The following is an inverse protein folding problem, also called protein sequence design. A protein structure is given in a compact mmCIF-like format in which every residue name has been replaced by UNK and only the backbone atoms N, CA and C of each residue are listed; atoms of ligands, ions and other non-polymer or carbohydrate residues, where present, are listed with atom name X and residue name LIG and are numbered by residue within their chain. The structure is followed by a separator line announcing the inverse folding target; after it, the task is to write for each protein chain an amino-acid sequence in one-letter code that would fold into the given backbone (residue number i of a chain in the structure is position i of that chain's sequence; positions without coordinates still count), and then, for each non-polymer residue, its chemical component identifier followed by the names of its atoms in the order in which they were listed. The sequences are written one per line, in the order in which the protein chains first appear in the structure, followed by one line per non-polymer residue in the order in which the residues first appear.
data_IF_159694691814
#
_entry.id   IF_159694691814
#
_cell.length_a   1.000
_cell.length_b   1.000
_cell.length_c   1.000
_cell.angle_alpha   90.00
_cell.angle_beta   90.00
_cell.angle_gamma   90.00
#
_symmetry.space_group_name_H-M   'P 1'
#
loop_
_entity.id
_entity.type
_entity.pdbx_description
1 polymer ?
#
# COMPACT_ATOMS: atom_id res chain seq x y z
N UNK A 1 -71.70 32.57 17.03
CA UNK A 1 -70.55 32.27 16.40
C UNK A 1 -69.07 31.57 16.26
N UNK A 2 -69.34 30.21 16.73
CA UNK A 2 -67.94 30.01 16.56
C UNK A 2 -66.72 30.09 17.67
N UNK A 3 -67.04 30.84 18.42
CA UNK A 3 -65.95 31.35 18.90
C UNK A 3 -65.91 30.90 20.46
N UNK A 4 -64.91 30.66 21.05
CA UNK A 4 -64.59 30.13 22.32
C UNK A 4 -64.27 31.20 23.07
N UNK A 5 -65.17 31.44 24.59
CA UNK A 5 -65.35 32.22 25.30
C UNK A 5 -64.94 31.10 26.41
N UNK A 6 -64.24 32.30 27.71
CA UNK A 6 -63.80 32.16 29.22
C UNK A 6 -65.24 31.70 29.92
N UNK A 7 -65.66 30.81 30.46
CA UNK A 7 -67.10 30.32 30.86
C UNK A 7 -67.44 31.25 32.41
N UNK A 8 -66.61 31.97 32.69
CA UNK A 8 -66.83 32.90 33.85
C UNK A 8 -66.72 34.52 33.62
N UNK A 9 -66.15 34.95 33.00
CA UNK A 9 -65.47 36.03 32.49
C UNK A 9 -66.39 36.56 31.40
N UNK A 10 -66.84 35.78 30.31
CA UNK A 10 -67.46 35.90 29.10
C UNK A 10 -66.62 36.28 28.18
N UNK A 11 -65.10 36.47 28.11
CA UNK A 11 -64.38 37.13 27.28
C UNK A 11 -63.82 36.24 26.12
N UNK A 12 -64.06 36.32 24.96
CA UNK A 12 -63.65 35.77 23.90
C UNK A 12 -62.21 35.20 23.66
N UNK A 13 -61.86 34.13 23.34
CA UNK A 13 -60.22 33.79 23.33
C UNK A 13 -59.72 34.61 22.11
N UNK A 14 -59.14 35.00 22.45
CA UNK A 14 -57.87 35.39 20.83
C UNK A 14 -56.77 34.55 20.81
N UNK A 15 -55.85 35.01 19.90
CA UNK A 15 -54.68 34.45 19.73
C UNK A 15 -53.52 35.37 20.66
N UNK A 16 -53.91 36.29 21.58
CA UNK A 16 -53.18 36.96 22.26
C UNK A 16 -53.82 36.56 23.65
N UNK A 17 -54.32 36.23 23.94
CA UNK A 17 -54.70 35.82 25.44
C UNK A 17 -54.19 34.25 25.94
N UNK A 18 -54.26 35.32 27.05
CA UNK A 18 -53.48 33.63 28.10
C UNK A 18 -54.24 32.79 28.51
N UNK A 19 -54.24 31.98 28.43
CA UNK A 19 -55.00 30.48 28.58
C UNK A 19 -54.89 29.70 29.83
N UNK A 20 -55.57 29.15 30.76
CA UNK A 20 -55.04 28.18 31.64
C UNK A 20 -56.27 26.86 31.74
N UNK A 21 -55.68 25.86 31.79
CA UNK A 21 -56.46 24.77 32.37
C UNK A 21 -56.26 24.31 33.49
N UNK A 22 -56.88 23.82 33.96
CA UNK A 22 -56.99 23.30 35.63
C UNK A 22 -57.28 21.70 34.69
N UNK A 23 -56.03 20.78 35.41
CA UNK A 23 -55.02 19.99 35.26
C UNK A 23 -56.88 18.34 35.91
N UNK A 24 -56.78 18.85 36.99
CA UNK A 24 -57.85 17.68 38.06
C UNK A 24 -59.34 17.46 36.75
N UNK A 25 -60.15 19.00 36.47
CA UNK A 25 -61.38 19.02 35.83
C UNK A 25 -60.81 18.93 34.44
N UNK A 26 -60.06 19.28 33.82
CA UNK A 26 -60.27 19.37 32.35
C UNK A 26 -60.57 21.32 31.89
N UNK A 27 -61.17 21.64 32.99
CA UNK A 27 -62.00 23.03 32.91
C UNK A 27 -61.11 24.04 31.69
N UNK A 28 -61.20 24.90 31.08
CA UNK A 28 -59.98 26.20 30.48
C UNK A 28 -60.75 27.48 30.95
N UNK A 29 -59.91 27.83 31.38
CA UNK A 29 -60.30 29.32 31.71
C UNK A 29 -59.14 30.70 30.62
N UNK A 30 -59.84 31.71 30.89
CA UNK A 30 -58.67 32.91 31.13
C UNK A 30 -57.80 32.79 32.21
N UNK A 31 -56.92 33.17 32.14
CA UNK A 31 -56.06 33.12 33.46
C UNK A 31 -55.82 34.71 34.44
N UNK A 32 -56.53 35.55 33.73
CA UNK A 32 -57.02 36.82 34.92
C UNK A 32 -58.45 36.17 35.82
N UNK A 33 -59.40 35.27 35.06
CA UNK A 33 -60.12 34.47 36.20
C UNK A 33 -59.75 33.91 36.78
N UNK A 34 -58.78 32.81 36.73
CA UNK A 34 -58.58 32.10 37.81
C UNK A 34 -57.21 32.97 38.97
N UNK A 35 -56.61 34.03 38.31
CA UNK A 35 -56.17 34.53 38.99
C UNK A 35 -56.38 35.31 39.87
N UNK A 36 -57.86 36.24 39.50
CA UNK A 36 -58.47 37.20 40.34
C UNK A 36 -59.14 36.07 41.40
N UNK A 37 -60.02 35.02 41.11
CA UNK A 37 -60.94 34.08 41.66
C UNK A 37 -60.52 33.11 42.55
N UNK A 38 -59.36 32.76 42.44
CA UNK A 38 -58.36 31.92 42.77
C UNK A 38 -57.28 31.82 43.72
N UNK A 39 -56.30 32.64 42.84
CA UNK A 39 -54.98 33.03 43.62
C UNK A 39 -55.26 33.93 44.54
N UNK A 40 -55.44 35.31 43.98
CA UNK A 40 -55.19 36.28 44.96
C UNK A 40 -56.30 36.00 46.21
N UNK A 41 -57.68 34.92 46.28
CA UNK A 41 -58.45 34.70 47.39
C UNK A 41 -57.65 34.00 48.03
N UNK A 42 -56.71 32.91 47.36
CA UNK A 42 -56.41 31.76 47.87
C UNK A 42 -57.33 30.85 48.30
N UNK A 43 -58.65 30.89 47.34
CA UNK A 43 -59.40 29.70 46.58
C UNK A 43 -59.16 28.67 46.14
N UNK A 44 -58.73 27.58 46.28
CA UNK A 44 -58.11 26.55 44.99
C UNK A 44 -59.35 25.70 45.19
N UNK A 45 -60.87 25.90 44.33
CA UNK A 45 -61.32 25.25 43.71
C UNK A 45 -61.78 26.15 42.58
N UNK A 46 -62.28 24.85 41.76
CA UNK A 46 -62.40 25.04 40.64
C UNK A 46 -63.67 26.04 40.07
N UNK A 47 -63.97 26.68 39.39
CA UNK A 47 -64.65 27.98 39.59
C UNK A 47 -65.86 27.78 38.73
N UNK A 48 -66.16 26.47 38.28
CA UNK A 48 -67.62 25.34 37.57
C UNK A 48 -68.01 24.51 38.16
N UNK A 49 -66.79 23.39 38.73
CA UNK A 49 -67.51 22.27 39.48
C UNK A 49 -66.93 22.18 40.68
N UNK A 50 -66.54 23.30 41.40
CA UNK A 50 -66.59 23.24 42.88
C UNK A 50 -64.74 22.75 43.32
N UNK A 51 -64.67 21.28 42.26
CA UNK A 51 -63.52 20.80 42.72
C UNK A 51 -61.99 21.16 43.83
N UNK A 52 -62.04 20.83 44.41
CA UNK A 52 -60.47 21.21 45.34
C UNK A 52 -59.20 21.04 44.17
N UNK A 53 -58.20 21.86 43.53
CA UNK A 53 -57.36 21.67 43.14
C UNK A 53 -55.70 22.41 44.09
N UNK A 54 -54.79 21.74 43.34
CA UNK A 54 -53.20 22.48 44.24
C UNK A 54 -52.85 24.10 42.86
N UNK A 55 -52.34 24.83 43.35
CA UNK A 55 -51.78 25.80 42.49
C UNK A 55 -50.84 24.96 41.29
N UNK A 56 -50.20 24.07 41.45
CA UNK A 56 -49.32 23.16 40.62
C UNK A 56 -49.97 22.41 39.43
N UNK A 57 -51.85 21.92 39.70
CA UNK A 57 -52.36 21.77 38.64
C UNK A 57 -52.81 22.96 37.61
N UNK A 58 -52.63 23.86 37.71
CA UNK A 58 -52.80 24.79 36.92
C UNK A 58 -52.19 25.31 35.64
N UNK A 59 -52.29 24.24 34.59
CA UNK A 59 -51.57 24.32 33.08
C UNK A 59 -51.82 25.57 32.32
N UNK A 60 -50.76 25.97 31.85
CA UNK A 60 -50.58 27.01 31.02
C UNK A 60 -50.44 26.97 29.35
N UNK A 61 -51.46 26.68 29.14
CA UNK A 61 -51.84 26.35 27.61
C UNK A 61 -50.97 27.58 26.49
N UNK A 62 -51.75 28.34 26.66
CA UNK A 62 -51.12 29.61 26.08
C UNK A 62 -50.72 30.78 26.71
N UNK A 63 -49.79 31.39 26.81
CA UNK A 63 -49.16 32.61 27.14
C UNK A 63 -48.30 33.37 26.46
N UNK A 64 -49.23 34.73 25.78
CA UNK A 64 -48.42 35.79 25.23
C UNK A 64 -46.94 36.09 25.52
N UNK A 65 -47.15 36.50 26.65
CA UNK A 65 -45.89 37.31 27.40
C UNK A 65 -44.44 36.21 27.54
N UNK A 66 -44.73 34.82 27.43
CA UNK A 66 -43.51 34.24 27.08
C UNK A 66 -42.79 34.13 26.22
N UNK A 67 -41.83 34.91 25.83
CA UNK A 67 -40.91 35.33 24.44
C UNK A 67 -40.28 33.83 24.63
N UNK A 68 -40.03 32.98 25.40
CA UNK A 68 -38.99 31.99 25.33
C UNK A 68 -39.63 30.51 24.66
N UNK A 69 -40.93 30.74 24.35
CA UNK A 69 -41.49 29.97 23.43
C UNK A 69 -41.04 29.96 22.19
N UNK A 70 -40.48 31.04 21.92
CA UNK A 70 -39.96 31.18 20.13
C UNK A 70 -38.61 31.42 19.82
N UNK A 71 -38.09 30.74 21.13
CA UNK A 71 -36.46 30.49 21.44
C UNK A 71 -36.12 29.16 20.59
N UNK A 72 -35.68 29.53 19.33
CA UNK A 72 -35.56 28.41 18.20
C UNK A 72 -34.24 27.40 19.01
N UNK A 73 -33.18 27.96 19.94
CA UNK A 73 -32.80 26.62 20.59
C UNK A 73 -32.83 26.09 21.95
N UNK A 74 -34.10 26.36 21.73
CA UNK A 74 -34.80 25.14 22.88
C UNK A 74 -35.83 24.64 22.05
N UNK A 75 -35.60 24.59 21.54
CA UNK A 75 -37.01 23.37 20.94
C UNK A 75 -36.39 21.73 20.96
N UNK A 76 -37.27 20.74 21.08
CA UNK A 76 -36.22 19.68 21.88
C UNK A 76 -35.82 19.01 20.71
N UNK A 77 -36.05 19.06 19.48
CA UNK A 77 -35.46 18.48 18.06
C UNK A 77 -34.12 19.09 17.93
N UNK A 78 -33.49 20.37 18.43
CA UNK A 78 -32.36 21.04 17.95
C UNK A 78 -31.96 20.74 19.07
N UNK A 79 -32.39 20.50 20.44
CA UNK A 79 -31.19 19.98 21.77
C UNK A 79 -30.88 19.06 21.15
N UNK A 80 -31.72 18.26 20.63
CA UNK A 80 -31.87 16.33 21.02
C UNK A 80 -31.11 16.21 20.02
N UNK A 81 -30.49 17.54 18.71
CA UNK A 81 -30.53 16.79 17.54
C UNK A 81 -31.02 15.68 16.81
N UNK A 82 -32.18 15.86 17.05
CA UNK A 82 -33.08 14.81 16.13
C UNK A 82 -33.91 15.41 14.75
N UNK A 83 -32.69 15.24 13.78
CA UNK A 83 -33.24 15.33 12.36
C UNK A 83 -34.13 14.06 12.23
N UNK A 84 -35.79 14.28 11.91
CA UNK A 84 -36.41 13.55 10.93
C UNK A 84 -35.87 13.20 9.46
N UNK A 85 -34.96 12.49 8.90
CA UNK A 85 -35.03 11.85 7.80
C UNK A 85 -36.25 11.86 7.46
N UNK A 86 -36.73 13.09 6.01
CA UNK A 86 -37.89 12.40 5.19
C UNK A 86 -36.95 11.96 3.92
N UNK A 87 -37.66 10.45 4.10
CA UNK A 87 -37.49 9.31 3.11
C UNK A 87 -37.20 9.66 1.85
N UNK A 88 -37.28 11.35 0.96
CA UNK A 88 -37.35 11.62 -0.10
C UNK A 88 -35.52 11.63 0.03
N UNK A 89 -35.17 12.55 0.92
CA UNK A 89 -33.51 13.08 1.11
C UNK A 89 -32.68 11.49 1.23
N UNK A 90 -33.33 10.52 2.05
CA UNK A 90 -32.78 9.48 2.00
C UNK A 90 -32.36 8.80 0.40
N UNK A 91 -32.97 8.94 -0.57
CA UNK A 91 -32.81 8.90 -1.81
C UNK A 91 -32.06 9.57 -2.25
N UNK A 92 -32.46 10.73 -2.27
CA UNK A 92 -31.61 11.65 -3.15
C UNK A 92 -30.04 11.93 -2.60
N UNK A 93 -29.72 10.97 -1.61
CA UNK A 93 -28.12 10.57 -1.15
C UNK A 93 -27.71 9.23 -2.08
N UNK A 94 -28.70 8.56 -1.79
CA UNK A 94 -28.01 7.02 -2.54
C UNK A 94 -28.36 7.10 -4.35
N UNK A 95 -29.11 7.73 -4.73
CA UNK A 95 -28.77 8.29 -6.17
C UNK A 95 -28.69 9.59 -7.10
N UNK A 96 -27.26 9.95 -7.46
CA UNK A 96 -26.55 10.83 -7.58
C UNK A 96 -27.96 11.37 -8.80
N UNK A 97 -28.56 10.72 -9.50
CA UNK A 97 -29.15 11.21 -10.74
C UNK A 97 -30.81 11.49 -10.01
N UNK A 98 -30.79 11.28 -8.82
CA UNK A 98 -32.22 11.63 -8.52
C UNK A 98 -33.04 13.01 -8.59
N UNK A 99 -32.20 13.76 -8.90
CA UNK A 99 -32.97 15.51 -9.67
C UNK A 99 -32.65 15.05 -11.07
N UNK A 100 -32.36 14.24 -11.67
CA UNK A 100 -32.37 14.26 -13.28
C UNK A 100 -33.53 13.72 -13.75
N UNK A 101 -34.43 13.14 -12.66
CA UNK A 101 -35.75 13.02 -12.81
C UNK A 101 -37.05 13.74 -13.85
N UNK A 102 -36.79 15.29 -13.70
CA UNK A 102 -37.25 16.34 -14.42
C UNK A 102 -36.77 16.62 -15.73
N UNK A 103 -35.37 16.01 -16.51
CA UNK A 103 -34.64 16.82 -17.62
C UNK A 103 -35.61 15.67 -18.71
N UNK A 104 -35.32 16.53 -20.06
CA UNK A 104 -36.14 16.14 -21.31
C UNK A 104 -34.82 15.00 -21.36
N UNK A 105 -35.58 13.58 -22.21
CA UNK A 105 -35.53 12.37 -23.10
C UNK A 105 -33.88 12.62 -23.34
N UNK A 106 -33.91 13.18 -24.26
CA UNK A 106 -32.78 13.90 -25.12
C UNK A 106 -31.74 13.94 -24.53
N UNK A 107 -31.70 14.31 -23.25
CA UNK A 107 -30.54 15.19 -22.62
C UNK A 107 -30.26 13.84 -21.79
N UNK A 108 -31.16 13.01 -21.30
CA UNK A 108 -30.57 11.75 -20.49
C UNK A 108 -29.92 10.42 -21.37
N UNK A 109 -30.17 10.41 -22.39
CA UNK A 109 -29.49 9.87 -23.93
C UNK A 109 -28.29 10.35 -23.86
N UNK A 110 -27.76 11.61 -24.10
CA UNK A 110 -26.58 11.99 -24.41
C UNK A 110 -25.61 12.00 -23.45
N UNK A 111 -26.08 12.34 -21.58
CA UNK A 111 -25.37 11.73 -20.81
C UNK A 111 -25.18 10.53 -20.79
N UNK A 112 -26.07 9.55 -20.64
CA UNK A 112 -25.68 8.01 -20.88
C UNK A 112 -24.48 7.69 -22.14
N UNK A 113 -24.79 8.44 -22.92
CA UNK A 113 -23.41 8.08 -24.03
C UNK A 113 -22.30 8.54 -23.83
N UNK A 114 -22.37 9.70 -23.14
CA UNK A 114 -21.34 10.72 -22.19
C UNK A 114 -20.37 9.87 -21.06
N UNK A 115 -21.34 9.49 -20.35
CA UNK A 115 -20.82 8.13 -19.31
C UNK A 115 -19.87 7.35 -19.86
N UNK A 116 -20.75 6.50 -20.85
CA UNK A 116 -20.19 5.27 -21.80
C UNK A 116 -18.85 5.52 -22.30
N UNK A 117 -18.81 6.90 -22.68
CA UNK A 117 -17.39 7.07 -23.50
C UNK A 117 -16.71 7.99 -22.57
N UNK A 118 -16.59 8.75 -21.45
CA UNK A 118 -15.65 9.08 -20.58
C UNK A 118 -15.53 8.51 -19.43
N UNK A 119 -14.24 7.50 -19.78
CA UNK A 119 -13.13 6.76 -19.85
C UNK A 119 -12.45 7.68 -18.92
N UNK A 120 -12.46 8.94 -18.44
CA UNK A 120 -11.73 9.92 -17.92
C UNK A 120 -11.60 9.86 -16.13
N UNK A 121 -12.45 9.35 -15.56
CA UNK A 121 -12.20 8.96 -14.07
C UNK A 121 -11.72 7.68 -13.77
N UNK A 122 -11.71 6.72 -14.50
CA UNK A 122 -10.60 5.61 -14.29
C UNK A 122 -8.92 6.00 -14.91
N UNK A 123 -8.93 6.51 -15.65
CA UNK A 123 -7.48 6.85 -15.72
C UNK A 123 -7.00 8.41 -14.59
N UNK A 124 -8.01 9.04 -14.22
CA UNK A 124 -7.83 9.71 -13.49
C UNK A 124 -7.69 9.46 -11.83
N UNK A 125 -8.16 8.14 -11.72
CA UNK A 125 -8.35 7.19 -10.14
C UNK A 125 -7.04 6.39 -10.34
N UNK A 126 -6.46 6.16 -11.82
CA UNK A 126 -5.35 4.97 -11.94
C UNK A 126 -4.44 5.88 -11.94
N UNK A 127 -4.51 7.36 -12.17
CA UNK A 127 -2.93 8.01 -12.02
C UNK A 127 -2.76 8.68 -10.80
N UNK A 128 -3.92 9.05 -9.83
CA UNK A 128 -4.16 8.97 -8.40
C UNK A 128 -4.07 8.06 -7.37
N UNK A 129 -4.20 6.27 -8.08
CA UNK A 129 -3.95 5.41 -7.46
C UNK A 129 -2.36 5.67 -6.86
N UNK A 130 -2.61 6.12 -5.58
CA UNK A 130 -0.70 5.96 -4.52
C UNK A 130 -0.65 4.44 -4.82
N UNK A 131 1.27 4.52 -5.50
CA UNK A 131 1.74 3.06 -5.83
C UNK A 131 1.59 2.29 -4.35
N UNK A 132 1.22 0.74 -4.64
CA UNK A 132 0.56 0.13 -3.14
C UNK A 132 2.30 -0.11 -2.52
N UNK A 133 2.60 0.28 -1.24
CA UNK A 133 3.92 0.27 -0.69
C UNK A 133 4.07 -1.14 -0.23
N UNK A 134 4.96 -1.53 -1.47
CA UNK A 134 5.69 -2.84 -1.17
C UNK A 134 6.10 -2.76 -0.03
N UNK A 135 5.41 -4.35 0.61
CA UNK A 135 5.13 -4.95 1.88
C UNK A 135 6.84 -5.43 2.49
N UNK A 136 7.53 -4.70 3.18
CA UNK A 136 8.82 -5.08 4.12
C UNK A 136 9.21 -5.83 4.85
N UNK A 137 9.66 -6.56 4.75
CA UNK A 137 9.45 -8.00 5.76
C UNK A 137 10.89 -8.08 6.48
N UNK A 138 11.85 -8.35 7.62
CA UNK A 138 12.85 -8.44 8.15
C UNK A 138 13.77 -8.36 7.15
N UNK A 139 13.78 -9.86 6.17
CA UNK A 139 14.65 -10.04 5.11
C UNK A 139 14.85 -9.22 3.65
N UNK A 140 14.13 -8.19 3.60
CA UNK A 140 13.90 -7.54 2.11
C UNK A 140 13.99 -5.81 3.00
N UNK A 141 14.28 -5.63 3.94
CA UNK A 141 14.73 -4.14 4.36
C UNK A 141 16.11 -3.79 3.90
N UNK A 142 16.03 -2.65 3.06
CA UNK A 142 17.56 -2.33 2.62
C UNK A 142 18.16 -1.35 3.69
N UNK A 143 18.99 -1.41 3.68
CA UNK A 143 20.38 -0.71 4.77
C UNK A 143 19.99 0.96 4.41
N UNK A 144 18.98 1.56 3.87
CA UNK A 144 18.68 2.66 3.43
C UNK A 144 17.04 2.69 3.42
N UNK A 145 16.78 4.23 4.12
CA UNK A 145 15.71 4.53 3.80
C UNK A 145 15.10 5.16 2.46
N UNK A 146 13.55 5.05 2.42
CA UNK A 146 12.46 5.24 1.34
C UNK A 146 12.79 6.47 0.94
N UNK A 147 13.29 7.44 1.93
CA UNK A 147 13.48 9.05 1.64
C UNK A 147 12.45 9.85 1.39
N UNK A 148 11.48 9.36 1.84
CA UNK A 148 10.04 10.02 2.08
C UNK A 148 9.38 10.64 2.93
N UNK A 149 10.00 10.56 3.96
CA UNK A 149 9.99 11.33 5.23
C UNK A 149 11.22 12.67 5.20
N UNK A 150 12.27 12.49 4.70
CA UNK A 150 13.07 13.85 4.02
C UNK A 150 12.25 14.35 2.29
N UNK A 151 11.64 13.94 2.13
CA UNK A 151 10.92 14.64 1.02
C UNK A 151 9.96 15.03 1.24
N UNK A 152 8.85 14.53 2.53
CA UNK A 152 8.06 15.31 2.51
C UNK A 152 7.87 16.67 3.36
N UNK A 153 9.30 16.90 3.93
CA UNK A 153 9.90 17.86 4.92
C UNK A 153 9.92 18.80 4.25
N UNK A 154 10.73 18.58 2.71
CA UNK A 154 10.78 19.82 1.95
C UNK A 154 9.79 19.94 0.15
N UNK A 155 8.95 19.37 0.87
CA UNK A 155 7.97 19.58 -0.16
C UNK A 155 6.51 20.04 0.16
N UNK A 156 6.29 21.01 -0.49
CA UNK A 156 4.60 21.36 0.17
C UNK A 156 3.38 21.04 -1.00
N UNK A 157 3.74 19.54 -1.61
CA UNK A 157 2.84 19.06 -2.04
C UNK A 157 2.70 17.74 -1.48
N UNK A 158 3.63 17.16 -0.87
CA UNK A 158 3.24 15.66 -0.29
C UNK A 158 2.88 15.81 1.20
N UNK A 159 2.16 14.85 1.16
CA UNK A 159 1.67 14.50 2.45
C UNK A 159 3.16 14.69 3.95
N UNK A 160 3.38 14.58 5.48
CA UNK A 160 4.12 14.69 6.07
C UNK A 160 4.11 13.62 6.40
N UNK A 161 5.43 12.78 6.14
CA UNK A 161 5.37 11.51 6.67
C UNK A 161 6.45 11.47 7.95
N UNK A 162 5.83 10.87 8.66
CA UNK A 162 7.01 10.73 10.22
C UNK A 162 7.63 9.68 10.46
N UNK A 163 7.35 8.78 9.85
CA UNK A 163 7.59 7.22 9.78
C UNK A 163 9.09 7.14 9.07
N UNK A 164 10.14 6.97 9.55
CA UNK A 164 11.37 5.94 8.92
C UNK A 164 11.01 4.80 8.54
N UNK A 165 10.92 4.73 6.98
CA UNK A 165 10.59 3.14 6.52
C UNK A 165 11.89 2.86 5.43
N UNK A 166 12.49 1.52 6.09
CA UNK A 166 13.06 1.10 5.30
C UNK A 166 13.45 0.67 4.07
N UNK A 167 13.93 1.49 2.83
CA UNK A 167 13.45 0.55 1.04
C UNK A 167 13.00 -0.65 1.67
N UNK A 168 12.21 -1.22 0.26
CA UNK A 168 11.97 -2.39 0.17
C UNK A 168 13.29 -3.10 -0.98
N UNK A 169 13.91 -3.70 -0.86
CA UNK A 169 15.50 -4.80 -1.48
C UNK A 169 14.46 -5.35 -2.71
N UNK A 170 14.27 -5.37 -3.26
CA UNK A 170 14.07 -6.58 -4.72
C UNK A 170 14.18 -7.96 -4.26
N UNK A 171 12.85 -8.38 -4.26
CA UNK A 171 12.98 -10.05 -3.97
C UNK A 171 13.80 -10.79 -4.48
N UNK A 172 14.44 -10.68 -5.70
CA UNK A 172 15.06 -11.36 -6.32
C UNK A 172 16.17 -11.01 -6.14
N UNK A 173 16.78 -9.65 -5.70
CA UNK A 173 18.05 -9.96 -4.98
C UNK A 173 18.58 -10.71 -3.83
N UNK A 174 17.43 -10.29 -2.96
CA UNK A 174 17.58 -10.86 -2.08
C UNK A 174 17.40 -12.57 -1.74
N UNK A 175 16.78 -13.50 -2.93
CA UNK A 175 16.15 -14.52 -3.39
C UNK A 175 18.10 -15.26 -3.97
N UNK A 176 18.73 -14.19 -4.72
CA UNK A 176 20.19 -14.58 -5.29
C UNK A 176 20.68 -14.35 -4.33
N UNK A 177 20.98 -14.40 -3.40
CA UNK A 177 21.88 -14.34 -2.14
C UNK A 177 21.74 -15.64 -1.39
N UNK A 178 21.03 -16.36 -1.93
CA UNK A 178 20.73 -17.46 -0.84
C UNK A 178 21.05 -18.66 -2.39
N UNK A 179 21.45 -18.59 -3.01
CA UNK A 179 21.62 -19.30 -4.39
C UNK A 179 23.28 -19.54 -4.48
N UNK A 180 23.83 -20.42 -3.48
CA UNK A 180 25.25 -20.87 -3.61
C UNK A 180 25.63 -22.41 -4.39
N UNK A 181 24.33 -22.69 -5.04
CA UNK A 181 24.85 -24.00 -5.59
C UNK A 181 25.01 -24.01 -6.68
N UNK A 182 25.59 -24.63 -7.94
CA UNK A 182 25.88 -24.65 -9.21
C UNK A 182 24.46 -25.49 -10.00
N UNK A 183 23.95 -24.70 -11.16
CA UNK A 183 23.07 -25.68 -11.39
C UNK A 183 23.33 -26.32 -12.57
N UNK A 184 22.72 -27.75 -13.11
CA UNK A 184 23.19 -28.65 -14.16
C UNK A 184 21.97 -29.17 -14.50
N UNK A 185 22.45 -29.14 -16.37
CA UNK A 185 21.41 -28.88 -17.07
C UNK A 185 21.86 -29.70 -18.44
N UNK A 186 20.64 -30.44 -18.96
CA UNK A 186 21.46 -31.50 -20.36
C UNK A 186 20.05 -31.01 -21.69
N UNK A 187 20.91 -30.97 -22.28
CA UNK A 187 20.23 -30.70 -23.58
C UNK A 187 20.36 -32.01 -24.73
N UNK A 188 19.07 -32.20 -25.06
CA UNK A 188 18.92 -33.71 -25.64
C UNK A 188 18.47 -32.83 -26.73
N UNK A 189 19.72 -32.77 -27.70
CA UNK A 189 20.12 -32.50 -29.31
C UNK A 189 19.83 -34.03 -29.97
N UNK A 190 19.33 -33.88 -31.58
CA UNK A 190 19.87 -34.39 -32.63
C UNK A 190 21.00 -35.27 -33.09
N UNK A 191 22.15 -34.69 -32.53
CA UNK A 191 23.98 -34.80 -32.77
C UNK A 191 23.95 -35.42 -31.03
N UNK A 192 22.90 -35.80 -30.30
CA UNK A 192 23.67 -36.14 -28.76
C UNK A 192 23.23 -35.39 -27.82
N UNK A 193 23.86 -35.96 -26.61
CA UNK A 193 23.42 -35.41 -25.20
C UNK A 193 24.61 -34.08 -24.88
N UNK A 194 24.46 -33.26 -24.59
CA UNK A 194 25.19 -31.80 -24.31
C UNK A 194 25.13 -31.26 -22.60
N UNK A 195 25.63 -31.71 -21.69
CA UNK A 195 25.73 -31.42 -20.23
C UNK A 195 26.37 -29.70 -19.66
N UNK A 196 25.21 -29.27 -19.48
CA UNK A 196 25.58 -27.27 -18.84
C UNK A 196 25.84 -27.59 -17.66
N UNK A 197 26.74 -26.94 -16.83
CA UNK A 197 27.37 -26.12 -15.49
C UNK A 197 26.54 -24.86 -15.64
N UNK A 198 26.01 -24.52 -14.81
CA UNK A 198 25.77 -23.40 -14.81
C UNK A 198 26.25 -22.73 -13.34
N UNK A 199 26.72 -21.16 -13.41
CA UNK A 199 27.26 -20.43 -12.29
C UNK A 199 25.93 -19.58 -11.57
N UNK A 200 25.10 -20.10 -11.16
CA UNK A 200 23.91 -19.91 -10.33
C UNK A 200 24.46 -18.74 -9.28
N UNK A 201 25.29 -18.35 -8.83
CA UNK A 201 26.23 -18.07 -7.44
C UNK A 201 26.71 -16.52 -8.19
N UNK A 202 27.40 -16.68 -9.87
CA UNK A 202 27.98 -15.13 -10.26
C UNK A 202 26.99 -14.59 -11.15
N UNK A 203 25.68 -15.63 -11.82
CA UNK A 203 25.13 -15.17 -12.88
C UNK A 203 23.61 -15.06 -12.22
N UNK A 204 23.29 -14.80 -11.72
CA UNK A 204 21.96 -15.35 -10.73
C UNK A 204 20.75 -15.40 -11.95
N UNK A 205 20.30 -14.59 -12.63
CA UNK A 205 19.40 -13.80 -13.25
C UNK A 205 19.63 -14.36 -14.45
N UNK A 206 20.73 -14.81 -14.86
CA UNK A 206 20.92 -15.31 -16.55
C UNK A 206 20.54 -16.75 -16.12
N UNK A 207 20.71 -17.37 -15.57
CA UNK A 207 20.44 -18.85 -14.72
C UNK A 207 19.07 -18.80 -14.49
N UNK A 208 18.83 -18.01 -13.63
CA UNK A 208 17.09 -18.47 -13.41
C UNK A 208 16.16 -17.86 -14.75
N UNK A 209 16.64 -17.18 -15.51
CA UNK A 209 15.63 -17.11 -16.92
C UNK A 209 16.18 -18.32 -17.46
N UNK A 210 17.23 -19.16 -17.56
CA UNK A 210 17.84 -20.55 -18.40
C UNK A 210 16.86 -21.58 -18.12
N UNK A 211 17.11 -21.86 -16.43
CA UNK A 211 16.41 -22.82 -15.85
C UNK A 211 15.02 -23.03 -16.20
N UNK A 212 14.33 -21.41 -16.03
CA UNK A 212 12.33 -20.96 -15.75
C UNK A 212 11.99 -21.53 -16.99
N UNK A 213 13.12 -21.11 -18.31
CA UNK A 213 12.43 -21.35 -19.91
C UNK A 213 13.19 -22.77 -20.51
N UNK A 214 13.82 -23.45 -19.74
CA UNK A 214 13.78 -25.04 -19.38
C UNK A 214 12.96 -25.46 -19.25
N UNK A 215 12.39 -25.31 -18.32
CA UNK A 215 10.98 -25.76 -17.08
C UNK A 215 9.65 -25.54 -17.91
N UNK A 216 9.60 -24.87 -18.69
CA UNK A 216 8.39 -24.36 -19.52
C UNK A 216 8.21 -24.86 -21.08
N UNK A 217 9.60 -25.85 -21.06
CA UNK A 217 9.89 -26.58 -22.19
C UNK A 217 10.15 -25.56 -23.61
N UNK A 218 10.48 -23.88 -23.08
CA UNK A 218 10.59 -23.00 -23.97
C UNK A 218 11.56 -23.59 -25.14
N UNK A 219 12.34 -24.10 -24.76
CA UNK A 219 13.98 -24.91 -25.78
C UNK A 219 13.33 -26.16 -26.86
N UNK A 220 12.27 -26.27 -26.82
CA UNK A 220 11.74 -27.54 -27.28
C UNK A 220 11.55 -27.54 -28.39
N UNK A 221 12.47 -28.24 -29.37
CA UNK A 221 12.11 -28.03 -31.03
C UNK A 221 12.80 -26.89 -31.87
N UNK A 222 13.49 -26.01 -31.08
CA UNK A 222 14.66 -25.06 -31.18
C UNK A 222 15.88 -25.01 -31.99
N UNK A 223 15.74 -24.53 -32.75
CA UNK A 223 17.35 -24.72 -33.61
C UNK A 223 18.31 -23.85 -33.46
N UNK A 224 19.77 -24.35 -33.59
CA UNK A 224 21.03 -23.42 -33.97
C UNK A 224 20.89 -22.39 -35.14
N UNK A 225 20.00 -21.35 -34.79
CA UNK A 225 20.18 -21.17 -36.28
C UNK A 225 21.16 -20.09 -36.90
N UNK A 226 22.75 -20.20 -36.25
CA UNK A 226 24.03 -19.71 -36.29
C UNK A 226 25.24 -20.41 -35.99
N UNK A 227 26.05 -20.78 -36.67
CA UNK A 227 26.77 -21.59 -35.95
C UNK A 227 28.77 -21.22 -37.04
N UNK A 228 29.22 -21.05 -36.50
CA UNK A 228 30.40 -20.37 -37.11
C UNK A 228 31.69 -20.99 -36.39
N UNK A 229 32.54 -21.69 -38.07
CA UNK A 229 33.29 -22.96 -37.28
C UNK A 229 34.68 -21.95 -36.54
N UNK A 230 34.80 -22.89 -35.15
CA UNK A 230 36.21 -22.09 -34.79
C UNK A 230 35.79 -20.54 -33.88
N UNK A 231 34.64 -20.50 -33.94
CA UNK A 231 33.85 -19.36 -33.15
C UNK A 231 33.05 -19.58 -32.19
N UNK A 232 31.67 -19.49 -32.82
CA UNK A 232 31.05 -20.43 -31.87
C UNK A 232 29.26 -20.51 -32.87
N UNK A 233 28.44 -21.25 -32.04
CA UNK A 233 27.40 -21.72 -32.22
C UNK A 233 25.94 -21.31 -31.64
N UNK A 234 24.82 -20.59 -31.86
CA UNK A 234 24.15 -19.83 -31.46
C UNK A 234 22.31 -20.29 -31.48
N UNK A 235 21.76 -20.35 -30.32
CA UNK A 235 20.27 -20.89 -30.19
C UNK A 235 19.69 -20.07 -29.93
N UNK A 236 18.25 -21.19 -29.14
CA UNK A 236 17.14 -20.32 -28.44
C UNK A 236 16.05 -19.29 -28.58
N UNK A 237 16.56 -19.45 -29.80
CA UNK A 237 15.07 -18.10 -30.70
C UNK A 237 14.17 -19.72 -31.05
N UNK A 238 12.97 -19.33 -30.62
CA UNK A 238 11.73 -20.28 -30.95
C UNK A 238 11.31 -20.19 -32.29
N UNK A 239 11.61 -19.07 -32.87
CA UNK A 239 11.33 -18.47 -34.13
C UNK A 239 12.15 -18.61 -35.35
N UNK A 240 13.51 -18.99 -34.98
CA UNK A 240 14.80 -19.53 -35.70
C UNK A 240 15.18 -18.51 -36.87
N UNK A 241 14.28 -17.52 -36.79
CA UNK A 241 14.96 -15.71 -37.16
C UNK A 241 16.39 -15.22 -36.95
N UNK A 242 16.49 -15.39 -35.65
CA UNK A 242 17.93 -14.99 -35.32
C UNK A 242 17.79 -13.86 -34.21
N UNK A 243 16.74 -13.40 -34.64
CA UNK A 243 15.74 -11.61 -33.60
C UNK A 243 14.91 -11.86 -32.88
N UNK A 244 14.15 -13.43 -32.45
CA UNK A 244 13.15 -13.85 -31.83
C UNK A 244 13.54 -14.01 -30.42
N UNK A 245 12.65 -14.10 -29.41
CA UNK A 245 13.41 -14.90 -28.31
C UNK A 245 12.94 -13.54 -27.42
N UNK A 246 12.53 -14.62 -26.43
CA UNK A 246 11.68 -13.49 -24.61
C UNK A 246 12.31 -14.31 -23.57
N UNK A 247 12.19 -13.36 -22.77
CA UNK A 247 13.18 -13.98 -21.68
C UNK A 247 11.62 -14.26 -20.68
N UNK A 248 12.16 -14.77 -19.52
CA UNK A 248 10.63 -15.34 -18.56
C UNK A 248 9.98 -14.19 -18.07
N UNK A 249 10.36 -13.05 -18.02
CA UNK A 249 9.83 -11.95 -17.87
C UNK A 249 9.46 -11.52 -18.65
N UNK A 250 9.20 -11.30 -19.54
CA UNK A 250 8.59 -10.86 -20.82
C UNK A 250 9.67 -9.51 -21.32
N UNK A 251 10.36 -9.25 -20.33
CA UNK A 251 11.28 -7.97 -20.86
C UNK A 251 12.92 -7.99 -20.95
N UNK A 252 13.74 -7.66 -21.36
CA UNK A 252 14.74 -8.14 -21.54
C UNK A 252 15.92 -7.58 -19.87
N UNK A 253 16.92 -8.18 -19.85
CA UNK A 253 17.21 -8.26 -18.37
C UNK A 253 19.05 -7.69 -18.46
N UNK A 254 19.15 -7.13 -17.34
CA UNK A 254 20.70 -6.70 -17.33
C UNK A 254 21.64 -7.55 -17.54
N UNK A 255 23.00 -7.01 -17.87
CA UNK A 255 24.30 -8.01 -18.09
C UNK A 255 24.63 -8.17 -16.73
N UNK A 256 25.49 -9.35 -16.48
CA UNK A 256 26.41 -9.82 -15.14
C UNK A 256 27.36 -10.22 -15.30
N UNK A 257 27.84 -9.30 -15.68
CA UNK A 257 30.02 -9.13 -15.62
C UNK A 257 30.32 -9.75 -14.69
N UNK A 258 31.24 -10.66 -14.59
CA UNK A 258 32.07 -10.87 -13.22
C UNK A 258 33.76 -10.88 -14.00
N UNK A 259 34.88 -10.47 -13.43
CA UNK A 259 36.06 -10.31 -13.35
C UNK A 259 36.63 -11.68 -13.70
N UNK A 260 36.12 -13.11 -12.99
CA UNK A 260 36.36 -14.22 -12.78
C UNK A 260 35.76 -15.23 -14.13
N UNK A 261 34.86 -14.73 -14.65
CA UNK A 261 34.85 -15.14 -15.89
C UNK A 261 34.56 -14.57 -17.15
N UNK A 262 35.81 -15.48 -18.19
CA UNK A 262 35.91 -14.82 -19.25
C UNK A 262 35.78 -16.53 -20.59
N UNK A 263 35.56 -15.53 -21.40
CA UNK A 263 35.81 -16.42 -22.63
C UNK A 263 37.16 -16.92 -23.27
N UNK A 264 37.46 -17.58 -21.89
CA UNK A 264 38.67 -18.40 -22.08
C UNK A 264 38.54 -20.16 -22.12
N UNK A 265 39.05 -20.69 -23.31
CA UNK A 265 38.64 -22.19 -23.27
C UNK A 265 37.20 -22.62 -24.22
N UNK A 266 37.05 -23.87 -24.43
CA UNK A 266 35.89 -24.02 -24.91
C UNK A 266 34.71 -24.43 -24.68
N UNK A 267 33.73 -24.32 -25.12
CA UNK A 267 32.35 -25.05 -24.49
C UNK A 267 32.11 -23.64 -23.25
N UNK A 268 32.05 -22.53 -23.61
CA UNK A 268 31.70 -21.34 -22.55
C UNK A 268 30.28 -20.70 -22.77
N UNK A 269 29.27 -21.13 -22.40
CA UNK A 269 28.15 -20.82 -22.57
C UNK A 269 27.68 -19.10 -21.66
N UNK A 270 27.23 -18.62 -23.04
CA UNK A 270 27.02 -17.16 -22.65
C UNK A 270 25.49 -16.79 -23.71
N UNK A 271 24.83 -15.33 -22.64
CA UNK A 271 24.17 -14.68 -23.40
C UNK A 271 24.10 -14.33 -24.67
N UNK A 272 23.50 -14.25 -25.61
CA UNK A 272 23.35 -13.30 -26.93
C UNK A 272 22.06 -11.96 -26.43
N UNK A 273 23.20 -10.72 -26.97
CA UNK A 273 22.58 -9.70 -26.45
C UNK A 273 22.37 -8.77 -28.02
N UNK A 274 21.90 -7.58 -28.13
CA UNK A 274 22.07 -6.40 -29.27
C UNK A 274 22.04 -5.69 -28.62
N UNK A 275 22.63 -4.98 -27.64
CA UNK A 275 23.29 -4.14 -26.80
C UNK A 275 23.23 -4.22 -25.15
N UNK A 276 23.71 -3.43 -24.57
CA UNK A 276 23.81 -3.51 -23.08
C UNK A 276 22.64 -3.71 -22.21
N UNK A 277 22.09 -4.64 -21.48
CA UNK A 277 21.13 -4.72 -21.12
C UNK A 277 19.55 -5.69 -21.44
N UNK A 278 20.50 -6.33 -22.67
CA UNK A 278 19.13 -6.43 -23.72
C UNK A 278 19.00 -8.12 -23.96
N UNK A 279 19.45 -9.19 -22.68
CA UNK A 279 19.50 -10.40 -22.39
C UNK A 279 18.03 -10.86 -22.32
N UNK A 280 17.67 -11.72 -23.61
CA UNK A 280 16.13 -12.37 -23.98
C UNK A 280 16.54 -13.87 -23.56
N UNK A 281 16.23 -14.79 -24.31
CA UNK A 281 16.67 -16.23 -24.46
C UNK A 281 17.64 -16.87 -25.24
N UNK A 282 18.00 -15.61 -26.04
CA UNK A 282 19.20 -16.19 -27.00
C UNK A 282 20.25 -16.94 -26.38
N UNK A 283 21.20 -17.98 -26.78
CA UNK A 283 22.00 -18.16 -26.31
C UNK A 283 23.59 -18.22 -27.53
N UNK A 284 24.47 -18.73 -26.87
CA UNK A 284 25.68 -19.78 -27.51
C UNK A 284 27.00 -20.05 -26.89
N UNK A 285 26.99 -20.78 -27.53
CA UNK A 285 28.29 -21.54 -27.13
C UNK A 285 29.85 -21.88 -27.83
N UNK A 286 31.06 -21.50 -26.95
CA UNK A 286 32.10 -20.99 -27.75
C UNK A 286 32.87 -21.88 -28.26
N UNK A 287 33.50 -22.61 -29.44
CA UNK A 287 33.79 -23.53 -29.73
C UNK A 287 35.72 -23.02 -29.64
N UNK A 288 36.14 -22.06 -29.23
CA UNK A 288 37.36 -21.39 -29.06
C UNK A 288 37.22 -20.27 -27.89
N UNK A 289 38.39 -20.14 -27.27
CA UNK A 289 38.52 -18.85 -26.77
C UNK A 289 38.04 -17.52 -27.06
N UNK A 290 37.37 -16.84 -26.84
CA UNK A 290 37.18 -15.65 -27.78
C UNK A 290 37.16 -14.04 -26.68
N UNK A 291 38.22 -13.61 -26.01
CA UNK A 291 38.33 -12.59 -25.36
C UNK A 291 37.77 -11.53 -25.44
N UNK A 292 37.52 -11.21 -27.05
CA UNK A 292 36.92 -9.74 -27.72
C UNK A 292 35.18 -9.99 -26.69
N UNK A 293 34.90 -11.07 -26.57
CA UNK A 293 33.25 -10.91 -26.28
C UNK A 293 33.37 -10.62 -24.64
N UNK A 294 34.37 -10.61 -23.66
CA UNK A 294 34.06 -10.94 -22.39
C UNK A 294 33.61 -8.84 -22.29
N UNK A 295 33.09 -9.29 -20.92
CA UNK A 295 32.47 -7.91 -20.57
C UNK A 295 31.03 -7.35 -21.95
N UNK A 296 31.18 -8.17 -22.83
CA UNK A 296 29.91 -7.86 -23.64
C UNK A 296 29.03 -9.08 -23.66
N UNK A 297 29.08 -9.88 -23.55
CA UNK A 297 27.81 -11.44 -23.00
C UNK A 297 28.23 -11.52 -21.82
N UNK A 298 27.08 -11.54 -21.24
CA UNK A 298 27.21 -12.62 -19.68
C UNK A 298 27.18 -14.25 -19.90
N UNK A 299 28.66 -14.26 -19.89
CA UNK A 299 28.53 -15.72 -19.18
C UNK A 299 28.06 -16.31 -18.04
N UNK A 300 27.45 -17.29 -18.44
CA UNK A 300 26.26 -17.92 -16.98
C UNK A 300 26.45 -19.38 -16.90
N UNK A 301 27.52 -20.11 -17.71
CA UNK A 301 27.87 -21.60 -17.93
C UNK A 301 29.00 -21.86 -18.52
N UNK A 302 29.32 -23.16 -18.25
CA UNK A 302 30.32 -23.93 -19.65
C UNK A 302 29.68 -25.57 -19.44
N UNK A 303 29.91 -26.22 -20.62
CA UNK A 303 29.90 -27.38 -20.82
C UNK A 303 30.75 -28.41 -20.15
N UNK A 304 30.16 -29.42 -19.60
CA UNK A 304 31.33 -30.14 -18.86
C UNK A 304 31.08 -31.60 -19.27
N UNK A 305 30.27 -32.11 -20.49
CA UNK A 305 30.00 -33.56 -20.80
C UNK A 305 29.67 -33.34 -22.27
N UNK A 306 29.84 -33.91 -23.33
CA UNK A 306 29.44 -33.66 -24.64
C UNK A 306 30.06 -33.14 -25.24
N UNK A 307 31.35 -33.30 -25.01
CA UNK A 307 32.35 -32.29 -25.64
C UNK A 307 32.48 -33.01 -27.80
N UNK A 308 32.10 -34.34 -27.67
CA UNK A 308 31.58 -35.50 -29.06
C UNK A 308 30.55 -34.51 -29.44
N UNK A 309 29.66 -33.91 -29.10
CA UNK A 309 28.36 -33.53 -29.74
C UNK A 309 28.36 -31.91 -30.27
N UNK A 310 29.61 -31.82 -28.97
CA UNK A 310 29.99 -29.70 -29.60
C UNK A 310 30.57 -30.08 -30.40
N UNK A 311 31.53 -31.17 -31.13
CA UNK A 311 32.59 -31.47 -32.27
C UNK A 311 31.86 -31.66 -33.41
N UNK A 312 30.76 -32.45 -33.25
CA UNK A 312 29.80 -33.08 -33.95
C UNK A 312 29.12 -32.52 -34.93
N UNK A 313 28.58 -30.91 -33.86
CA UNK A 313 27.87 -29.70 -34.11
C UNK A 313 28.77 -28.79 -35.08
N UNK A 314 29.81 -28.62 -34.49
CA UNK A 314 30.97 -27.67 -35.04
C UNK A 314 31.49 -28.04 -36.55
N UNK A 315 31.57 -29.61 -37.02
CA UNK A 315 31.54 -30.34 -38.36
C UNK A 315 30.71 -29.77 -38.93
N UNK A 316 29.50 -29.61 -39.00
CA UNK A 316 28.58 -29.23 -39.76
C UNK A 316 28.61 -27.54 -40.68
N UNK A 317 28.59 -28.26 -42.78
CA UNK A 317 29.06 -26.74 -42.79
C UNK A 317 27.86 -25.96 -42.91
N UNK A 318 28.52 -24.79 -42.25
CA UNK A 318 27.20 -23.64 -42.54
C UNK A 318 27.45 -23.26 -43.70
N UNK A 319 26.38 -22.10 -44.40
CA UNK A 319 25.95 -21.41 -45.48
C UNK A 319 27.48 -20.18 -45.22
N UNK A 320 27.85 -20.08 -45.85
CA UNK A 320 28.97 -18.81 -45.86
C UNK A 320 28.28 -17.03 -46.04
N UNK A 321 27.00 -17.51 -46.49
CA UNK A 321 26.51 -15.88 -46.33
C UNK A 321 25.12 -15.61 -45.12
N UNK A 322 24.63 -16.79 -44.76
CA UNK A 322 24.13 -16.91 -43.31
C UNK A 322 24.39 -17.14 -42.13
N UNK A 323 25.09 -17.50 -42.36
CA UNK A 323 26.02 -18.76 -40.91
C UNK A 323 24.63 -19.46 -40.53
N UNK A 324 23.65 -20.14 -41.50
CA UNK A 324 22.64 -21.29 -40.53
C UNK A 324 23.69 -22.64 -41.64
N UNK A 325 23.70 -23.36 -40.27
CA UNK A 325 23.97 -24.84 -40.66
C UNK A 325 23.20 -25.37 -41.72
N UNK A 326 23.48 -25.95 -42.47
CA UNK A 326 22.77 -27.00 -43.66
C UNK A 326 22.46 -28.19 -43.27
N UNK A 327 22.83 -28.99 -42.07
CA UNK A 327 21.80 -29.88 -41.14
C UNK A 327 21.35 -29.55 -39.91
N UNK A 328 20.31 -29.25 -40.08
CA UNK A 328 19.27 -28.35 -39.27
C UNK A 328 19.62 -29.27 -37.53
N UNK A 329 20.21 -28.36 -36.84
CA UNK A 329 20.80 -28.94 -35.96
C UNK A 329 19.59 -28.31 -34.38
N UNK A 330 18.92 -29.34 -33.87
CA UNK A 330 17.84 -29.04 -32.84
C UNK A 330 18.16 -29.65 -31.69
N UNK A 331 17.10 -28.84 -30.77
CA UNK A 331 17.43 -29.59 -29.19
C UNK A 331 15.67 -29.99 -29.24
N UNK A 332 15.75 -31.38 -28.90
CA UNK A 332 14.69 -32.04 -28.63
C UNK A 332 14.15 -31.66 -27.44
N UNK A 333 14.71 -32.11 -26.18
CA UNK A 333 14.31 -31.58 -25.06
C UNK A 333 15.46 -31.39 -24.22
N UNK A 334 15.02 -30.84 -22.87
CA UNK A 334 16.05 -30.01 -21.61
C UNK A 334 15.50 -30.93 -20.34
N UNK A 335 16.71 -31.52 -19.73
CA UNK A 335 16.57 -31.97 -18.50
C UNK A 335 17.12 -31.38 -17.45
N UNK A 336 16.59 -30.74 -16.45
CA UNK A 336 17.36 -29.85 -15.67
C UNK A 336 17.23 -30.97 -14.32
N UNK A 337 18.56 -31.41 -14.37
CA UNK A 337 19.01 -32.22 -13.02
C UNK A 337 19.04 -31.78 -11.72
N UNK A 338 19.96 -30.30 -11.72
CA UNK A 338 19.66 -29.67 -9.92
C UNK A 338 19.61 -28.27 -10.78
N UNK A 339 18.26 -28.14 -9.79
CA UNK A 339 17.82 -26.77 -9.62
C UNK A 339 18.19 -25.86 -8.51
N UNK A 340 19.10 -25.07 -8.43
CA UNK A 340 19.33 -24.60 -6.72
C UNK A 340 18.54 -23.80 -6.62
N UNK A 341 17.69 -23.33 -7.54
CA UNK A 341 16.63 -22.31 -7.25
C UNK A 341 15.36 -22.27 -6.19
N UNK A 342 14.88 -23.69 -6.30
CA UNK A 342 14.02 -24.80 -5.61
C UNK A 342 14.20 -24.47 -4.00
N UNK A 343 15.15 -24.45 -3.72
CA UNK A 343 16.19 -25.30 -2.39
C UNK A 343 15.84 -23.54 -1.85
N UNK A 344 16.11 -22.90 -2.75
CA UNK A 344 16.27 -20.93 -2.65
C UNK A 344 14.83 -20.76 -2.03
N UNK A 345 13.92 -20.79 -2.25
CA UNK A 345 12.24 -20.23 -2.71
C UNK A 345 12.50 -21.32 -1.41
N UNK A 346 12.24 -22.55 -1.02
CA UNK A 346 12.11 -23.12 0.34
C UNK A 346 12.77 -22.57 1.35
N UNK A 347 13.53 -22.14 1.45
CA UNK A 347 13.96 -21.49 2.82
C UNK A 347 14.11 -20.65 2.85
N UNK A 348 13.54 -19.90 2.18
CA UNK A 348 13.17 -18.00 1.83
C UNK A 348 11.45 -18.70 2.74
N UNK A 349 10.87 -19.34 2.08
CA UNK A 349 9.37 -19.11 2.65
C UNK A 349 9.48 -19.80 3.49
N UNK A 350 10.15 -21.01 3.97
CA UNK A 350 10.60 -21.46 5.79
C UNK A 350 10.71 -20.11 6.35
N UNK A 351 11.83 -19.25 5.97
CA UNK A 351 12.45 -18.26 7.22
C UNK A 351 11.59 -16.88 7.49
N UNK A 352 10.57 -16.81 6.58
CA UNK A 352 9.51 -15.81 6.41
C UNK A 352 8.62 -16.08 7.38
N UNK A 353 7.79 -17.94 7.30
CA UNK A 353 6.98 -18.56 8.18
C UNK A 353 7.50 -18.33 9.46
N UNK A 354 8.72 -18.84 10.07
CA UNK A 354 8.79 -18.54 11.07
C UNK A 354 8.77 -16.73 11.52
N UNK A 355 9.41 -16.01 10.45
CA UNK A 355 9.50 -14.79 10.96
C UNK A 355 8.21 -13.91 11.16
N UNK A 356 7.23 -14.59 10.92
CA UNK A 356 5.56 -14.19 10.35
C UNK A 356 5.14 -14.82 12.20
N UNK A 357 5.70 -16.06 12.18
CA UNK A 357 5.43 -16.67 13.91
C UNK A 357 5.67 -15.89 14.90
N UNK A 358 7.47 -15.48 14.69
CA UNK A 358 8.15 -14.67 15.80
C UNK A 358 7.42 -13.52 16.03
N UNK A 359 7.21 -12.98 14.98
CA UNK A 359 5.89 -11.41 15.42
C UNK A 359 4.75 -11.34 16.02
N UNK A 360 4.04 -12.49 15.32
CA UNK A 360 2.72 -12.60 16.26
C UNK A 360 3.03 -12.96 17.63
N UNK A 361 3.99 -14.04 17.82
CA UNK A 361 4.53 -14.55 19.53
C UNK A 361 4.26 -12.85 20.25
N UNK A 362 5.69 -12.39 19.64
CA UNK A 362 6.08 -11.08 19.89
C UNK A 362 5.11 -10.08 19.79
N UNK A 363 4.03 -9.43 19.06
CA UNK A 363 3.01 -8.80 19.44
C UNK A 363 1.87 -9.50 20.57
N UNK A 364 2.02 -10.53 20.89
CA UNK A 364 1.00 -11.33 21.45
C UNK A 364 1.74 -10.98 23.35
N UNK A 365 2.73 -10.97 23.20
CA UNK A 365 3.91 -10.93 24.79
C UNK A 365 3.58 -9.59 24.80
N UNK A 366 3.72 -8.75 24.18
CA UNK A 366 3.45 -6.95 24.08
C UNK A 366 1.98 -6.90 24.41
N UNK A 367 1.14 -7.11 23.51
CA UNK A 367 -0.32 -7.15 24.52
C UNK A 367 -0.95 -7.41 25.60
N UNK A 368 -0.01 -8.94 25.95
CA UNK A 368 -0.26 -9.48 27.59
C UNK A 368 0.76 -8.43 28.68
N UNK A 369 1.78 -7.44 28.38
CA UNK A 369 2.91 -6.94 29.07
C UNK A 369 2.60 -5.32 29.36
N UNK A 370 1.17 -4.94 28.34
CA UNK A 370 0.56 -3.81 29.08
C UNK A 370 0.06 -3.98 29.77
N UNK A 371 0.45 -3.06 31.23
CA UNK A 371 -0.94 -2.83 31.90
C UNK A 371 -1.24 -2.04 31.65
N UNK A 372 -2.95 -2.87 32.08
CA UNK A 372 -4.07 -1.22 31.95
C UNK A 372 -3.31 0.17 32.64
N UNK A 373 -3.40 0.41 31.68
CA UNK A 373 -3.56 2.20 32.24
C UNK A 373 -4.59 2.67 32.40
N UNK A 374 -4.49 2.70 33.52
CA UNK A 374 -5.52 3.29 34.58
C UNK A 374 -5.47 4.95 33.80
N UNK A 375 -6.41 5.78 33.36
CA UNK A 375 -6.89 7.06 32.98
C UNK A 375 -5.96 7.77 34.21
N UNK A 376 -4.78 7.80 34.53
CA UNK A 376 -4.45 9.10 35.15
C UNK A 376 -4.47 10.34 34.54
N UNK A 377 -5.60 10.87 35.02
CA UNK A 377 -5.54 12.25 33.67
C UNK A 377 -4.04 12.81 34.36
N UNK A 378 -3.57 14.05 33.15
CA UNK A 378 -2.70 14.57 32.97
C UNK A 378 -2.49 15.84 34.56
N UNK A 379 -1.52 15.19 35.19
CA UNK A 379 -0.71 15.72 36.33
C UNK A 379 -1.00 17.52 36.11
N UNK A 380 -2.11 18.67 36.69
CA UNK A 380 -2.00 19.28 36.81
C UNK A 380 -0.86 20.43 37.51
N UNK A 381 -0.11 20.89 36.98
CA UNK A 381 1.05 21.66 38.09
C UNK A 381 0.35 22.96 38.69
N UNK A 382 -0.40 23.65 37.59
CA UNK A 382 -1.34 25.17 37.95
C UNK A 382 -2.61 25.16 37.41
N UNK A 383 -3.50 25.50 37.95
CA UNK A 383 -4.78 26.37 37.73
C UNK A 383 -4.04 27.74 36.87
N UNK A 384 -4.45 27.52 35.29
CA UNK A 384 -4.71 28.61 34.31
C UNK A 384 -3.86 28.33 33.04
N UNK A 385 -3.82 29.07 31.98
CA UNK A 385 -2.94 29.08 30.78
C UNK A 385 -1.41 28.39 31.57
N UNK A 386 -0.81 27.18 30.67
CA UNK A 386 0.06 26.53 31.32
C UNK A 386 0.02 25.25 31.77
N UNK A 387 -1.21 24.88 32.68
CA UNK A 387 -1.65 23.89 33.80
C UNK A 387 -0.35 22.42 33.52
N UNK A 388 -0.01 22.50 32.63
CA UNK A 388 1.09 21.27 32.33
C UNK A 388 2.80 21.19 32.25
N UNK A 389 3.20 22.56 32.34
CA UNK A 389 4.68 22.95 32.05
C UNK A 389 4.87 22.51 33.87
N UNK A 390 5.68 22.30 33.79
CA UNK A 390 6.40 21.15 35.23
C UNK A 390 7.64 22.46 35.26
N UNK A 391 7.70 23.86 35.52
CA UNK A 391 8.53 25.21 35.56
C UNK A 391 9.42 25.13 36.76
N UNK A 392 9.79 24.01 37.69
CA UNK A 392 10.77 24.03 38.64
C UNK A 392 12.12 22.85 37.67
N UNK A 393 11.68 22.41 36.62
CA UNK A 393 12.62 21.76 35.78
C UNK A 393 12.84 22.76 34.82
N UNK A 394 12.43 23.38 35.13
CA UNK A 394 13.06 25.22 33.94
C UNK A 394 13.92 25.90 34.71
N UNK A 395 14.00 25.86 36.25
CA UNK A 395 14.72 26.72 36.74
C UNK A 395 16.57 26.55 36.66
N UNK A 396 16.90 26.95 35.42
CA UNK A 396 18.56 27.01 36.10
C UNK A 396 18.89 28.12 36.49
N UNK A 397 20.04 27.99 37.43
CA UNK A 397 20.29 29.47 38.08
C UNK A 397 21.04 29.93 37.39
N UNK A 398 20.94 31.07 37.57
CA UNK A 398 21.62 32.66 36.55
C UNK A 398 22.91 32.61 36.80
N UNK A 399 23.84 32.00 36.60
CA UNK A 399 25.19 32.17 36.63
C UNK A 399 26.23 31.28 36.00
N UNK A 400 25.89 31.50 34.51
CA UNK A 400 26.65 31.36 33.46
C UNK A 400 26.42 31.53 32.24
N UNK A 401 27.49 32.59 31.39
CA UNK A 401 27.36 32.78 30.12
C UNK A 401 28.26 31.87 29.78
N UNK A 402 27.81 31.31 28.75
CA UNK A 402 28.36 30.58 27.87
C UNK A 402 27.72 29.49 27.23
N UNK A 403 27.75 28.86 25.64
CA UNK A 403 26.34 27.94 24.95
C UNK A 403 26.80 27.00 25.38
N UNK A 404 25.84 25.91 25.84
CA UNK A 404 25.83 24.78 26.28
C UNK A 404 25.29 23.83 25.19
N UNK A 405 26.02 23.30 24.56
CA UNK A 405 25.73 22.24 23.71
C UNK A 405 25.30 20.98 24.90
N UNK A 406 24.68 20.15 24.94
CA UNK A 406 24.38 19.42 25.90
C UNK A 406 25.46 17.97 25.58
N UNK A 407 25.90 17.83 26.78
CA UNK A 407 26.69 16.83 27.51
C UNK A 407 25.90 15.67 28.27
N UNK A 408 25.46 14.53 27.78
CA UNK A 408 24.88 13.12 28.56
C UNK A 408 26.01 12.13 28.28
N UNK A 409 26.42 12.31 29.86
CA UNK A 409 26.97 10.95 30.52
C UNK A 409 28.32 9.75 29.86
N UNK A 410 28.86 9.70 30.51
CA UNK A 410 30.62 8.62 30.27
C UNK A 410 30.33 7.11 30.51
N UNK A 411 30.22 6.60 30.18
CA UNK A 411 30.09 4.98 30.27
C UNK A 411 31.55 4.39 29.44
N UNK A 412 32.24 4.07 31.00
CA UNK A 412 33.60 3.38 30.39
C UNK A 412 33.70 3.06 29.41
N UNK A 413 34.57 2.86 28.51
CA UNK A 413 35.75 1.93 27.71
C UNK A 413 36.46 2.34 27.31
N UNK A 414 37.59 1.04 27.20
CA UNK A 414 39.37 1.11 27.47
C UNK A 414 39.58 2.02 26.09
N UNK A 415 40.89 2.53 26.12
CA UNK A 415 41.81 3.15 25.20
C UNK A 415 42.11 1.99 24.38
N UNK A 416 41.98 1.98 23.20
CA UNK A 416 43.12 1.46 21.64
C UNK A 416 43.53 2.51 21.23
N UNK A 417 44.49 2.98 20.71
CA UNK A 417 44.50 4.33 20.05
C UNK A 417 44.79 4.25 18.64
N UNK A 418 44.32 4.99 18.16
CA UNK A 418 44.38 5.35 16.52
C UNK A 418 45.22 7.05 16.90
N UNK A 419 46.46 7.10 16.26
CA UNK A 419 46.99 8.27 16.27
C UNK A 419 46.90 9.69 15.37
N UNK A 420 47.34 10.56 15.83
CA UNK A 420 47.73 12.00 15.57
C UNK A 420 47.73 12.04 13.83
N UNK A 421 47.01 13.35 13.41
CA UNK A 421 47.01 13.39 12.09
C UNK A 421 48.02 14.76 11.58
N UNK A 422 48.43 15.25 12.12
CA UNK A 422 49.16 17.19 12.35
C UNK A 422 50.00 16.48 11.29
N UNK A 423 50.38 15.65 10.31
CA UNK A 423 51.11 15.99 9.28
C UNK A 423 50.49 15.37 7.45
N UNK A 424 49.29 15.96 7.42
CA UNK A 424 49.15 15.50 5.79
C UNK A 424 48.74 16.82 5.15
#
# INVERSE_FOLDING_TARGET
EGKYHCPVLFTVFTNNSHIVAIKTTGNVFAYEAVEQLNIKTKSYKDLLTDEPFTRRDILTLQDPTNLDKFNVSNFFHVKNNLKVTDPDEEKAKLDPSYYLKNTNLETRETLLELYKEFKGDDILAATMKTPEKRKVDKLNAAHYSTGTVSASFTSTAMAPETTHEAAAIEEDIVRYQYVKKKGYVRLHTNKGDLNLELHCDMTPRACENFIKLCKKNYYDGTIFHRSIRNFVIQGGDPTGTGMGGESYWGKPFKDEFKPNLSHTGRGILSMANSGPNSNKSQFFITFRSCTYLDKKHTIFGRVVGGFETLTAMENVDSDPKTDRPKEEIRIKSITVFVDPYEEADAQISAEREKARQEEEASKTKTKAVLPKRESQAPKTYRPGIGKYINMAAAKRTADDEGPSTSAAVKKEKRSTGFGDFSSW
#
